data_IF_186442988006
#
_entry.id   IF_186442988006
#
_cell.length_a   1.000
_cell.length_b   1.000
_cell.length_c   1.000
_cell.angle_alpha   90.00
_cell.angle_beta   90.00
_cell.angle_gamma   90.00
#
_symmetry.space_group_name_H-M   'P 1'
#
loop_
_entity.id
_entity.type
_entity.pdbx_description
1 polymer ?
2 non-polymer ?
3 non-polymer ?
4 non-polymer ?
5 water ?
#
# COMPACT_ATOMS: atom_id res chain seq x y z
N UNK A 1 -10.54 -11.82 8.43
CA UNK A 1 -11.55 -12.62 7.74
C UNK A 1 -11.99 -11.95 6.44
N UNK A 2 -11.12 -11.14 5.87
CA UNK A 2 -11.35 -10.58 4.54
C UNK A 2 -10.72 -11.51 3.52
N UNK A 3 -10.79 -11.14 2.24
CA UNK A 3 -10.20 -12.02 1.22
C UNK A 3 -8.69 -12.05 1.29
N UNK A 4 -8.11 -13.16 0.87
CA UNK A 4 -6.65 -13.28 0.81
C UNK A 4 -6.22 -13.71 -0.58
N UNK A 5 -4.98 -13.40 -0.93
CA UNK A 5 -4.39 -13.99 -2.12
C UNK A 5 -4.20 -15.47 -1.88
N UNK A 6 -4.56 -16.29 -2.85
CA UNK A 6 -4.40 -17.73 -2.71
C UNK A 6 -3.09 -18.16 -3.36
N UNK A 7 -2.03 -17.43 -3.04
CA UNK A 7 -0.69 -17.74 -3.48
C UNK A 7 0.25 -16.86 -2.67
N UNK A 8 1.54 -17.20 -2.68
CA UNK A 8 2.51 -16.45 -1.90
C UNK A 8 3.48 -15.65 -2.76
N UNK A 9 3.34 -15.73 -4.08
CA UNK A 9 4.12 -14.91 -4.99
C UNK A 9 3.17 -13.91 -5.62
N UNK A 10 3.40 -12.63 -5.34
CA UNK A 10 2.51 -11.56 -5.73
C UNK A 10 3.31 -10.54 -6.50
N UNK A 11 2.78 -10.11 -7.64
CA UNK A 11 3.44 -9.09 -8.43
C UNK A 11 2.76 -7.75 -8.28
N UNK A 12 3.55 -6.69 -8.44
CA UNK A 12 3.00 -5.35 -8.48
C UNK A 12 3.58 -4.58 -9.65
N UNK A 13 2.85 -3.56 -10.07
CA UNK A 13 3.31 -2.71 -11.16
C UNK A 13 2.92 -1.29 -10.81
N UNK A 14 3.84 -0.35 -11.02
CA UNK A 14 3.55 1.06 -10.83
C UNK A 14 3.02 1.60 -12.15
N UNK A 15 1.72 1.84 -12.20
CA UNK A 15 1.06 2.26 -13.41
C UNK A 15 1.54 3.61 -13.90
N UNK A 16 1.80 4.51 -12.96
CA UNK A 16 2.16 5.89 -13.28
C UNK A 16 2.81 6.51 -12.06
N UNK A 17 3.48 7.63 -12.27
CA UNK A 17 4.30 8.25 -11.25
C UNK A 17 3.85 9.66 -10.93
N UNK A 18 3.70 9.96 -9.64
CA UNK A 18 3.42 11.33 -9.24
C UNK A 18 4.59 12.24 -9.64
N UNK A 19 4.27 13.44 -10.14
CA UNK A 19 5.33 14.41 -10.42
C UNK A 19 5.88 15.08 -9.14
N UNK A 20 5.29 14.76 -7.99
CA UNK A 20 5.72 15.37 -6.71
C UNK A 20 7.13 14.90 -6.29
N UNK A 21 7.52 13.71 -6.76
CA UNK A 21 8.75 13.05 -6.36
C UNK A 21 9.47 12.54 -7.59
N UNK A 22 10.75 12.25 -7.50
CA UNK A 22 11.40 11.65 -8.65
C UNK A 22 11.04 10.16 -8.72
N UNK A 23 11.18 9.57 -9.90
CA UNK A 23 10.77 8.19 -10.14
C UNK A 23 11.47 7.20 -9.21
N UNK A 24 12.77 7.40 -9.03
CA UNK A 24 13.56 6.52 -8.17
C UNK A 24 13.06 6.53 -6.73
N UNK A 25 12.58 7.68 -6.26
CA UNK A 25 12.07 7.77 -4.89
C UNK A 25 10.70 7.13 -4.75
N UNK A 26 9.88 7.21 -5.78
CA UNK A 26 8.61 6.49 -5.78
C UNK A 26 8.87 4.98 -5.75
N UNK A 27 9.77 4.52 -6.62
CA UNK A 27 10.11 3.10 -6.67
C UNK A 27 10.59 2.61 -5.31
N UNK A 28 11.47 3.39 -4.70
CA UNK A 28 12.05 3.03 -3.41
C UNK A 28 10.99 2.94 -2.31
N UNK A 29 10.14 3.96 -2.24
CA UNK A 29 9.09 4.00 -1.22
C UNK A 29 8.16 2.79 -1.34
N UNK A 30 7.75 2.47 -2.57
CA UNK A 30 6.85 1.34 -2.77
C UNK A 30 7.55 0.01 -2.47
N UNK A 31 8.79 -0.15 -2.91
CA UNK A 31 9.54 -1.38 -2.61
C UNK A 31 9.68 -1.58 -1.11
N UNK A 32 10.03 -0.51 -0.40
CA UNK A 32 10.21 -0.61 1.04
C UNK A 32 8.89 -0.94 1.75
N UNK A 33 7.80 -0.37 1.26
CA UNK A 33 6.48 -0.63 1.83
C UNK A 33 6.08 -2.10 1.69
N UNK A 34 6.35 -2.69 0.52
CA UNK A 34 6.11 -4.13 0.36
C UNK A 34 6.99 -4.95 1.29
N UNK A 35 8.24 -4.52 1.46
CA UNK A 35 9.18 -5.24 2.30
C UNK A 35 8.71 -5.32 3.76
N UNK A 36 8.06 -4.27 4.24
CA UNK A 36 7.52 -4.26 5.59
C UNK A 36 6.63 -5.49 5.81
N UNK A 37 5.77 -5.78 4.83
CA UNK A 37 4.83 -6.89 4.98
C UNK A 37 5.49 -8.24 4.67
N UNK A 38 6.39 -8.29 3.69
CA UNK A 38 7.08 -9.54 3.41
C UNK A 38 7.94 -9.99 4.59
N UNK A 39 8.44 -9.05 5.39
CA UNK A 39 9.28 -9.35 6.54
C UNK A 39 8.61 -10.22 7.60
N UNK A 40 7.28 -10.25 7.64
CA UNK A 40 6.55 -10.96 8.69
C UNK A 40 5.55 -11.99 8.17
N UNK A 41 5.66 -12.33 6.89
CA UNK A 41 4.76 -13.29 6.25
C UNK A 41 5.55 -14.17 5.26
N UNK A 42 4.90 -15.20 4.70
CA UNK A 42 5.53 -15.96 3.62
C UNK A 42 5.44 -15.29 2.25
N UNK A 43 4.89 -14.08 2.18
CA UNK A 43 4.67 -13.42 0.89
C UNK A 43 5.93 -12.86 0.27
N UNK A 44 6.03 -12.98 -1.04
CA UNK A 44 7.11 -12.33 -1.78
C UNK A 44 6.51 -11.45 -2.85
N UNK A 45 7.13 -10.29 -3.04
CA UNK A 45 6.63 -9.30 -3.99
C UNK A 45 7.68 -9.00 -5.03
N UNK A 46 7.28 -9.08 -6.29
CA UNK A 46 8.15 -8.70 -7.41
C UNK A 46 7.50 -7.61 -8.24
N UNK A 47 8.27 -6.57 -8.51
CA UNK A 47 7.86 -5.50 -9.41
C UNK A 47 7.99 -5.96 -10.85
N UNK A 48 6.95 -5.72 -11.65
CA UNK A 48 7.02 -5.98 -13.08
C UNK A 48 6.65 -4.71 -13.81
N UNK A 49 7.16 -4.58 -15.04
CA UNK A 49 6.89 -3.39 -15.87
C UNK A 49 5.93 -3.74 -16.98
N UNK A 50 5.88 -5.04 -17.32
CA UNK A 50 5.02 -5.53 -18.39
C UNK A 50 4.43 -6.89 -17.99
N UNK A 51 3.17 -7.10 -18.32
CA UNK A 51 2.46 -8.29 -17.90
C UNK A 51 1.25 -7.94 -17.05
N UNK A 52 0.73 -8.92 -16.32
CA UNK A 52 -0.47 -8.75 -15.54
C UNK A 52 -0.13 -8.84 -14.06
N UNK A 53 0.07 -7.69 -13.45
CA UNK A 53 0.43 -7.63 -12.04
C UNK A 53 -0.81 -7.87 -11.18
N UNK A 54 -0.60 -8.40 -9.99
CA UNK A 54 -1.71 -8.52 -9.05
C UNK A 54 -2.10 -7.17 -8.46
N UNK A 55 -1.10 -6.40 -8.02
CA UNK A 55 -1.35 -5.12 -7.36
C UNK A 55 -0.87 -3.99 -8.26
N UNK A 56 -1.80 -3.19 -8.74
CA UNK A 56 -1.44 -2.04 -9.56
C UNK A 56 -1.42 -0.79 -8.68
N UNK A 57 -0.30 -0.06 -8.70
CA UNK A 57 -0.13 1.16 -7.93
C UNK A 57 -0.41 2.32 -8.87
N UNK A 58 -1.36 3.17 -8.49
CA UNK A 58 -1.86 4.23 -9.36
C UNK A 58 -1.90 5.55 -8.59
N UNK A 59 -1.49 6.64 -9.24
CA UNK A 59 -1.76 7.98 -8.76
C UNK A 59 -2.84 8.57 -9.65
N UNK A 60 -3.92 9.07 -9.06
CA UNK A 60 -5.02 9.61 -9.86
C UNK A 60 -5.76 10.67 -9.08
N UNK A 61 -6.68 11.34 -9.75
CA UNK A 61 -7.32 12.53 -9.22
C UNK A 61 -8.83 12.39 -9.23
N UNK A 62 -9.49 12.91 -8.20
CA UNK A 62 -10.94 13.04 -8.22
C UNK A 62 -11.66 11.75 -8.59
N UNK A 63 -12.62 11.85 -9.51
CA UNK A 63 -13.32 10.68 -10.01
C UNK A 63 -12.40 10.01 -11.03
N UNK A 64 -11.95 8.81 -10.72
CA UNK A 64 -10.88 8.19 -11.49
C UNK A 64 -11.20 6.75 -11.90
N UNK A 65 -12.48 6.47 -12.09
CA UNK A 65 -12.89 5.25 -12.74
C UNK A 65 -13.41 4.13 -11.86
N UNK A 66 -13.48 4.39 -10.55
CA UNK A 66 -14.06 3.42 -9.61
C UNK A 66 -15.11 4.09 -8.70
N UNK A 67 -15.62 3.35 -7.73
CA UNK A 67 -16.68 3.89 -6.88
C UNK A 67 -16.14 4.60 -5.65
N UNK A 68 -14.90 5.04 -5.74
CA UNK A 68 -14.24 5.61 -4.58
C UNK A 68 -13.54 6.89 -4.99
N UNK A 69 -14.33 7.86 -5.44
CA UNK A 69 -13.76 9.12 -5.91
C UNK A 69 -12.97 9.81 -4.83
N UNK A 70 -11.88 10.47 -5.22
CA UNK A 70 -11.10 11.28 -4.31
C UNK A 70 -11.73 12.67 -4.14
N UNK A 71 -11.13 13.47 -3.26
CA UNK A 71 -11.77 14.66 -2.73
C UNK A 71 -10.89 15.90 -2.78
N UNK A 72 -9.87 15.91 -3.65
CA UNK A 72 -8.96 17.03 -3.72
C UNK A 72 -7.98 17.01 -2.55
N UNK A 73 -7.26 18.11 -2.34
CA UNK A 73 -6.20 18.11 -1.33
C UNK A 73 -6.76 17.91 0.07
N UNK A 74 -6.13 17.04 0.85
CA UNK A 74 -6.58 16.74 2.19
C UNK A 74 -7.63 15.63 2.17
N UNK A 75 -8.34 15.47 3.27
CA UNK A 75 -9.34 14.42 3.36
C UNK A 75 -8.71 13.06 3.13
N UNK A 76 -9.31 12.29 2.23
CA UNK A 76 -8.78 10.97 1.95
C UNK A 76 -7.53 11.08 1.08
N UNK A 77 -6.51 10.31 1.45
CA UNK A 77 -5.19 10.40 0.83
C UNK A 77 -4.97 9.31 -0.21
N UNK A 78 -5.64 8.18 0.00
CA UNK A 78 -5.42 6.98 -0.79
C UNK A 78 -6.47 5.94 -0.39
N UNK A 79 -6.67 4.95 -1.25
CA UNK A 79 -7.53 3.83 -0.91
C UNK A 79 -7.04 2.60 -1.67
N UNK A 80 -7.48 1.42 -1.26
CA UNK A 80 -7.04 0.20 -1.91
C UNK A 80 -8.08 -0.89 -1.84
N UNK A 81 -8.05 -1.79 -2.80
CA UNK A 81 -8.99 -2.89 -2.87
C UNK A 81 -8.37 -4.15 -2.30
N UNK A 82 -9.18 -4.95 -1.63
CA UNK A 82 -8.71 -6.23 -1.12
C UNK A 82 -8.44 -7.21 -2.24
N UNK A 83 -7.78 -8.34 -1.91
CA UNK A 83 -7.38 -9.34 -2.89
C UNK A 83 -8.53 -9.80 -3.78
N UNK A 84 -8.21 -9.99 -5.05
CA UNK A 84 -9.16 -10.46 -6.03
C UNK A 84 -8.61 -10.13 -7.40
N UNK A 85 -9.27 -10.60 -8.44
CA UNK A 85 -8.86 -10.35 -9.82
C UNK A 85 -9.14 -8.90 -10.22
N UNK A 86 -8.51 -8.48 -11.32
CA UNK A 86 -8.75 -7.15 -11.87
C UNK A 86 -8.37 -6.04 -10.92
N UNK A 87 -9.35 -5.20 -10.57
CA UNK A 87 -9.06 -4.07 -9.69
C UNK A 87 -8.73 -4.52 -8.27
N UNK A 88 -9.07 -5.78 -7.96
CA UNK A 88 -8.71 -6.35 -6.68
C UNK A 88 -7.22 -6.18 -6.42
N UNK A 89 -6.89 -5.84 -5.19
CA UNK A 89 -5.50 -5.62 -4.82
C UNK A 89 -4.96 -4.24 -5.12
N UNK A 90 -5.62 -3.49 -6.02
CA UNK A 90 -4.99 -2.27 -6.51
C UNK A 90 -4.99 -1.16 -5.45
N UNK A 91 -3.95 -0.33 -5.48
CA UNK A 91 -3.76 0.74 -4.51
C UNK A 91 -3.71 2.06 -5.24
N UNK A 92 -4.56 2.99 -4.85
CA UNK A 92 -4.73 4.26 -5.54
C UNK A 92 -4.39 5.40 -4.58
N UNK A 93 -3.57 6.32 -5.05
CA UNK A 93 -3.09 7.45 -4.27
C UNK A 93 -3.60 8.75 -4.89
N UNK A 94 -4.13 9.63 -4.05
CA UNK A 94 -4.76 10.86 -4.52
C UNK A 94 -3.68 11.84 -4.97
N UNK A 95 -3.63 12.14 -6.27
CA UNK A 95 -2.59 13.03 -6.76
C UNK A 95 -2.73 14.45 -6.25
N UNK A 96 -3.91 14.80 -5.73
CA UNK A 96 -4.08 16.14 -5.17
C UNK A 96 -3.32 16.34 -3.84
N UNK A 97 -2.81 15.26 -3.26
CA UNK A 97 -1.87 15.38 -2.15
C UNK A 97 -0.48 15.67 -2.68
N UNK A 98 0.39 16.14 -1.79
CA UNK A 98 1.79 16.35 -2.14
C UNK A 98 2.63 15.24 -1.50
N UNK A 99 3.02 14.27 -2.33
CA UNK A 99 3.70 13.06 -1.88
C UNK A 99 5.17 13.33 -1.67
N UNK A 100 5.70 12.86 -0.55
CA UNK A 100 7.10 13.11 -0.23
C UNK A 100 7.81 11.89 0.33
N UNK A 101 9.12 12.04 0.41
CA UNK A 101 10.00 11.06 1.03
C UNK A 101 10.22 11.35 2.51
N UNK A 102 9.58 12.39 3.03
CA UNK A 102 9.93 12.93 4.33
C UNK A 102 8.70 13.31 5.14
N UNK A 103 8.87 14.24 6.08
CA UNK A 103 7.80 14.59 7.02
C UNK A 103 6.87 15.65 6.45
N UNK A 104 7.31 16.35 5.42
CA UNK A 104 6.48 17.35 4.78
C UNK A 104 5.48 16.65 3.90
N UNK A 105 4.41 17.35 3.54
CA UNK A 105 3.36 16.78 2.71
C UNK A 105 2.83 15.49 3.29
N UNK A 106 2.58 14.52 2.41
CA UNK A 106 2.12 13.22 2.83
C UNK A 106 3.20 12.20 2.45
N UNK A 107 3.72 11.48 3.44
CA UNK A 107 4.78 10.52 3.19
C UNK A 107 4.27 9.32 2.41
N UNK A 108 4.84 9.10 1.23
CA UNK A 108 4.39 8.01 0.37
C UNK A 108 4.60 6.63 0.99
N UNK A 109 5.79 6.41 1.54
CA UNK A 109 6.10 5.13 2.17
C UNK A 109 5.06 4.72 3.22
N UNK A 110 4.77 5.61 4.16
CA UNK A 110 3.85 5.26 5.24
C UNK A 110 2.44 4.99 4.70
N UNK A 111 2.00 5.83 3.78
CA UNK A 111 0.69 5.66 3.21
C UNK A 111 0.63 4.35 2.44
N UNK A 112 1.69 4.04 1.71
CA UNK A 112 1.75 2.79 0.95
C UNK A 112 1.74 1.55 1.87
N UNK A 113 2.40 1.62 3.03
CA UNK A 113 2.35 0.49 3.95
C UNK A 113 0.90 0.23 4.35
N UNK A 114 0.19 1.30 4.69
CA UNK A 114 -1.22 1.19 5.05
C UNK A 114 -2.05 0.62 3.91
N UNK A 115 -1.90 1.19 2.72
CA UNK A 115 -2.71 0.72 1.59
C UNK A 115 -2.39 -0.72 1.19
N UNK A 116 -1.11 -1.08 1.19
CA UNK A 116 -0.74 -2.45 0.87
C UNK A 116 -1.35 -3.41 1.90
N UNK A 117 -1.43 -3.00 3.16
CA UNK A 117 -2.15 -3.81 4.13
C UNK A 117 -3.53 -4.18 3.63
N UNK A 118 -4.27 -3.20 3.11
CA UNK A 118 -5.59 -3.48 2.52
C UNK A 118 -5.45 -4.39 1.30
N UNK A 119 -4.46 -4.13 0.45
CA UNK A 119 -4.24 -4.95 -0.75
C UNK A 119 -4.00 -6.42 -0.41
N UNK A 120 -3.56 -6.68 0.81
CA UNK A 120 -3.29 -8.04 1.28
C UNK A 120 -4.47 -8.64 2.06
N UNK A 121 -5.48 -7.83 2.38
CA UNK A 121 -6.67 -8.33 3.02
C UNK A 121 -6.98 -7.77 4.39
N UNK A 122 -6.12 -6.90 4.91
CA UNK A 122 -6.39 -6.30 6.22
C UNK A 122 -7.45 -5.22 6.17
N UNK A 123 -8.19 -5.10 7.25
CA UNK A 123 -9.07 -3.97 7.45
C UNK A 123 -8.45 -3.02 8.44
N UNK A 124 -9.21 -2.03 8.89
CA UNK A 124 -8.67 -1.06 9.83
C UNK A 124 -8.52 -1.62 11.23
N UNK A 125 -7.53 -1.07 11.94
CA UNK A 125 -7.30 -1.39 13.33
C UNK A 125 -7.87 -0.28 14.20
N UNK A 126 -8.27 -0.62 15.42
CA UNK A 126 -8.69 0.40 16.38
C UNK A 126 -7.53 0.77 17.30
N UNK A 127 -6.40 0.10 17.10
CA UNK A 127 -5.18 0.37 17.87
C UNK A 127 -4.48 1.57 17.27
N UNK A 128 -4.31 2.64 18.06
CA UNK A 128 -3.72 3.90 17.58
C UNK A 128 -2.24 3.81 17.23
N UNK A 129 -1.60 2.68 17.52
CA UNK A 129 -0.20 2.50 17.18
C UNK A 129 -0.04 1.67 15.91
N UNK A 130 -1.15 1.17 15.39
CA UNK A 130 -1.13 0.33 14.20
C UNK A 130 -1.07 1.14 12.92
N UNK A 131 -0.32 0.65 11.94
CA UNK A 131 -0.26 1.31 10.65
C UNK A 131 -1.62 1.20 9.96
N UNK A 132 -2.42 0.21 10.36
CA UNK A 132 -3.77 0.07 9.81
C UNK A 132 -4.83 0.91 10.52
N UNK A 133 -4.42 1.78 11.44
CA UNK A 133 -5.34 2.75 12.01
C UNK A 133 -5.82 3.69 10.90
N UNK A 134 -7.07 4.20 10.98
CA UNK A 134 -7.65 4.92 9.84
C UNK A 134 -7.03 6.28 9.50
N UNK A 135 -6.29 6.88 10.41
CA UNK A 135 -5.77 8.21 10.15
C UNK A 135 -4.25 8.26 10.05
N UNK A 136 -3.78 8.99 9.04
CA UNK A 136 -2.37 9.16 8.76
C UNK A 136 -1.64 9.90 9.87
N UNK A 137 -0.41 9.46 10.15
CA UNK A 137 0.45 10.12 11.12
C UNK A 137 1.92 9.87 10.79
N UNK A 138 2.68 10.94 10.59
CA UNK A 138 4.08 10.80 10.25
C UNK A 138 4.87 10.29 11.44
N UNK A 139 5.64 9.25 11.21
CA UNK A 139 6.62 8.79 12.19
C UNK A 139 7.95 8.66 11.49
N UNK A 140 9.01 8.75 12.27
CA UNK A 140 10.37 8.60 11.77
C UNK A 140 10.46 7.34 10.92
N UNK A 141 10.66 7.52 9.62
CA UNK A 141 10.55 6.39 8.69
C UNK A 141 11.73 5.44 8.80
N UNK A 142 12.85 5.93 9.32
CA UNK A 142 14.02 5.08 9.48
C UNK A 142 13.95 4.24 10.76
N UNK A 143 12.99 4.57 11.61
CA UNK A 143 12.75 3.80 12.82
C UNK A 143 11.34 3.20 12.82
N UNK A 144 10.63 3.36 11.71
CA UNK A 144 9.28 2.81 11.59
C UNK A 144 9.26 1.32 11.85
N UNK A 145 8.23 0.87 12.57
CA UNK A 145 8.00 -0.55 12.82
C UNK A 145 6.50 -0.84 12.69
N UNK A 146 6.17 -2.02 12.22
CA UNK A 146 4.80 -2.50 12.32
C UNK A 146 4.51 -2.73 13.79
N UNK A 147 3.28 -2.45 14.18
CA UNK A 147 2.86 -2.70 15.55
C UNK A 147 2.57 -4.18 15.72
N UNK A 148 2.55 -4.65 16.97
CA UNK A 148 2.20 -6.03 17.23
C UNK A 148 0.79 -6.35 16.70
N UNK A 149 -0.10 -5.37 16.69
CA UNK A 149 -1.43 -5.61 16.17
C UNK A 149 -1.42 -5.86 14.66
N UNK A 150 -0.61 -5.10 13.93
CA UNK A 150 -0.47 -5.29 12.48
C UNK A 150 0.12 -6.65 12.17
N UNK A 151 1.14 -7.06 12.92
CA UNK A 151 1.77 -8.34 12.72
C UNK A 151 0.78 -9.47 13.02
N UNK A 152 0.04 -9.34 14.11
CA UNK A 152 -1.03 -10.30 14.42
C UNK A 152 -2.01 -10.41 13.25
N UNK A 153 -2.49 -9.27 12.76
CA UNK A 153 -3.44 -9.26 11.67
C UNK A 153 -2.94 -9.98 10.43
N UNK A 154 -1.74 -9.63 9.98
CA UNK A 154 -1.26 -10.19 8.72
C UNK A 154 -0.86 -11.66 8.87
N UNK A 155 -0.32 -12.04 10.03
CA UNK A 155 0.02 -13.44 10.26
C UNK A 155 -1.20 -14.32 10.38
N UNK A 156 -2.35 -13.73 10.71
CA UNK A 156 -3.58 -14.49 10.76
C UNK A 156 -4.02 -14.83 9.34
N UNK A 157 -3.71 -13.96 8.40
CA UNK A 157 -4.14 -14.12 7.01
C UNK A 157 -3.22 -15.03 6.22
N UNK A 158 -1.92 -14.98 6.50
CA UNK A 158 -0.92 -15.74 5.73
C UNK A 158 0.05 -16.46 6.62
N UNK A 159 0.39 -17.69 6.25
CA UNK A 159 1.34 -18.48 7.00
C UNK A 159 0.67 -19.43 7.95
X LIG B 1 -7.33 2.34 5.14
X LIG C 1 -9.55 4.39 -6.80
X LIG D 1 -5.30 -6.17 -9.32
X LIG E 1 0.51 15.77 -6.13
X LIG F 1 -7.62 13.91 -0.88
X LIG G 1 0.55 5.87 8.75
X LIG G 1 -0.25 6.15 7.66
X LIG G 1 -3.80 5.93 6.30
X LIG G 1 -1.37 5.12 9.95
X LIG G 1 -1.62 5.92 7.70
X LIG G 1 -3.26 16.00 4.39
X LIG G 1 -4.32 15.93 5.05
X LIG G 1 -5.00 16.93 5.37
X LIG G 1 -4.79 14.57 5.49
X LIG G 1 -5.31 14.57 6.92
X LIG G 1 -5.51 13.15 7.45
X LIG G 1 -5.99 13.25 8.86
X LIG G 1 -7.31 13.38 9.05
X LIG G 1 -5.18 13.23 9.78
X LIG G 1 -6.44 12.38 6.62
X LIG G 1 -6.63 11.09 6.87
X LIG G 1 -6.07 10.51 7.79
X LIG G 1 -7.62 10.35 6.00
X LIG G 1 -9.03 10.65 6.50
X LIG G 1 -10.08 9.90 5.69
X LIG G 1 -11.41 9.87 6.41
X LIG G 1 -12.20 10.82 6.22
X LIG G 1 -11.67 8.90 7.16
X LIG G 1 -7.44 8.91 5.94
X LIG G 1 -6.77 8.35 4.94
X LIG G 1 -6.29 8.99 4.01
X LIG G 1 -6.67 6.87 4.96
X LIG G 1 -7.83 6.35 4.12
X LIG G 1 -7.88 4.84 4.02
X LIG G 1 -7.37 4.34 2.91
X LIG G 1 -7.36 2.96 2.73
X LIG G 1 -8.32 4.13 4.91
X LIG G 1 -5.38 6.41 4.30
X LIG G 1 -4.13 6.44 5.11
X LIG G 1 -3.05 7.03 4.55
X LIG G 1 -1.99 6.90 5.47
X LIG G 1 -2.46 6.25 6.51
X LIG G 1 -2.19 5.40 8.86
X LIG G 1 -0.01 5.35 9.91
X LIG G 1 0.82 5.02 11.10
X LIG G 1 0.36 5.31 12.39
X LIG G 1 2.05 4.41 10.93
X LIG G 1 2.84 4.08 12.04
X LIG G 1 2.38 4.38 13.31
X LIG G 1 1.14 4.99 13.49
X LIG G 1 0.61 5.34 15.10
#
# INVERSE_FOLDING_TARGET
MGPVWRKHYITYRINNYTPDMNREDVDYAIRKAFQVWSNVTPLKFSKINTGMADILVVFARGAHGDDHAFDGKGGILAHAFGPGSGIGGDAHFDEDEFWTTHSGGTNLFLTAVHEIGHSLGLGHSSDPKAVMFPTYKYVDINTFRLSADDIRGIQSLYG
ZN ZN
ZN ZN
CA CA
CA CA
CA CA
56O C4 C5 C8 C2 C6 O44 C42 O43 C41 C40 C29 C37 N39 O38 N28 C27 O36 C26 C31 C32 C33 O35 O34 N25 C20 O30 C19 C21 C22 N24 O24 O23 C71 C9 O10 N11 C7 C1 C3 C12 C17 C13 C14 C15 C16 CL
#
